data_IF_842895255272
#
_entry.id   IF_842895255272
#
_cell.length_a   1.000
_cell.length_b   1.000
_cell.length_c   1.000
_cell.angle_alpha   90.00
_cell.angle_beta   90.00
_cell.angle_gamma   90.00
#
_symmetry.space_group_name_H-M   'P 1'
#
loop_
_entity.id
_entity.type
_entity.pdbx_description
1 polymer ?
#
# COMPACT_ATOMS: atom_id res chain seq x y z
N UNK A 1 -38.16 -41.27 12.65
CA UNK A 1 -38.04 -40.17 13.70
C UNK A 1 -37.21 -39.86 14.41
N UNK A 2 -36.31 -38.93 14.14
CA UNK A 2 -35.98 -38.36 13.23
C UNK A 2 -34.02 -37.77 12.88
N UNK A 3 -33.80 -37.83 11.72
CA UNK A 3 -32.43 -37.67 11.70
C UNK A 3 -32.08 -36.35 11.00
N UNK A 4 -31.60 -35.80 11.62
CA UNK A 4 -31.52 -34.08 10.87
C UNK A 4 -30.01 -34.16 10.62
N UNK A 5 -30.00 -34.06 9.12
CA UNK A 5 -28.94 -33.98 8.37
C UNK A 5 -28.40 -32.59 8.54
N UNK A 6 -27.53 -32.23 8.65
CA UNK A 6 -26.56 -30.91 8.85
C UNK A 6 -25.99 -30.70 7.31
N UNK A 7 -26.56 -30.01 6.35
CA UNK A 7 -26.10 -29.29 5.25
C UNK A 7 -24.46 -29.32 5.23
N UNK A 8 -23.94 -29.83 4.80
CA UNK A 8 -22.13 -29.71 4.47
C UNK A 8 -21.48 -28.34 4.06
N UNK A 9 -20.44 -27.94 4.39
CA UNK A 9 -19.86 -26.95 4.34
C UNK A 9 -19.12 -26.85 2.23
N UNK A 10 -19.77 -26.80 1.54
CA UNK A 10 -19.52 -26.56 0.13
C UNK A 10 -17.81 -26.17 0.19
N UNK A 11 -17.27 -27.00 0.03
CA UNK A 11 -15.32 -26.84 -0.30
C UNK A 11 -15.38 -26.51 -2.47
N UNK A 12 -15.64 -24.99 -2.10
CA UNK A 12 -15.32 -24.10 -3.36
C UNK A 12 -13.82 -24.92 -3.67
N UNK A 13 -13.44 -25.84 -4.17
CA UNK A 13 -12.95 -26.46 -5.02
C UNK A 13 -13.23 -26.17 -6.43
N UNK A 14 -12.75 -25.04 -6.76
CA UNK A 14 -12.89 -24.02 -8.30
C UNK A 14 -11.83 -23.53 -9.37
N UNK A 15 -10.97 -24.36 -9.55
CA UNK A 15 -9.72 -24.47 -10.39
C UNK A 15 -10.77 -24.06 -11.79
N UNK A 16 -10.83 -22.69 -12.13
CA UNK A 16 -11.58 -22.40 -13.65
C UNK A 16 -10.83 -21.10 -14.27
N UNK A 17 -9.98 -21.64 -14.89
CA UNK A 17 -9.64 -20.62 -16.12
C UNK A 17 -8.47 -19.41 -15.99
N UNK A 18 -7.33 -19.96 -16.79
CA UNK A 18 -6.17 -18.75 -17.45
C UNK A 18 -7.43 -17.81 -17.89
N UNK A 19 -7.61 -16.56 -16.90
CA UNK A 19 -7.32 -15.39 -18.23
C UNK A 19 -6.37 -15.05 -18.39
N UNK A 20 -5.97 -14.59 -19.99
CA UNK A 20 -4.84 -13.73 -19.93
C UNK A 20 -4.58 -12.76 -18.99
N UNK A 21 -3.83 -12.85 -18.05
CA UNK A 21 -3.93 -11.60 -16.94
C UNK A 21 -3.69 -10.21 -17.10
N UNK A 22 -4.55 -9.63 -16.79
CA UNK A 22 -4.49 -8.15 -17.43
C UNK A 22 -3.62 -7.82 -16.44
N UNK A 23 -2.35 -6.73 -16.15
CA UNK A 23 -1.60 -6.38 -15.12
C UNK A 23 -3.08 -5.60 -14.36
N UNK A 24 -2.80 -5.47 -12.97
CA UNK A 24 -3.47 -5.00 -12.08
C UNK A 24 -3.67 -3.46 -12.13
N UNK A 25 -4.92 -2.72 -12.35
CA UNK A 25 -5.01 -0.98 -12.12
C UNK A 25 -3.69 -0.53 -11.15
N UNK A 26 -3.06 -0.24 -12.03
CA UNK A 26 -2.27 0.93 -11.18
C UNK A 26 -2.41 2.51 -11.67
N UNK A 27 -3.33 2.97 -10.89
CA UNK A 27 -3.58 4.54 -11.47
C UNK A 27 -3.47 5.28 -10.31
N UNK A 28 -3.77 6.65 -9.78
CA UNK A 28 -3.69 7.71 -8.55
C UNK A 28 -4.38 7.17 -7.24
N UNK A 29 -4.54 7.64 -6.69
CA UNK A 29 -4.89 6.97 -5.42
C UNK A 29 -6.75 7.14 -5.44
N UNK A 30 -7.32 7.92 -5.93
CA UNK A 30 -8.97 8.25 -5.84
C UNK A 30 -9.42 7.14 -7.05
N UNK A 31 -8.70 7.09 -7.81
CA UNK A 31 -9.14 6.25 -9.03
C UNK A 31 -8.73 4.73 -8.75
N UNK A 32 -7.58 4.40 -8.19
CA UNK A 32 -7.67 3.02 -7.30
C UNK A 32 -9.39 2.59 -6.06
N UNK A 33 -9.20 3.47 -5.70
CA UNK A 33 -10.01 3.65 -4.24
C UNK A 33 -11.57 2.42 -4.93
N UNK A 34 -12.10 2.75 -5.96
CA UNK A 34 -13.14 1.86 -6.25
C UNK A 34 -12.93 0.43 -6.87
N UNK A 35 -11.81 0.11 -6.65
CA UNK A 35 -10.98 -1.25 -7.36
C UNK A 35 -10.77 -1.99 -6.19
N UNK A 36 -11.14 -1.57 -4.74
CA UNK A 36 -10.56 -2.22 -3.95
C UNK A 36 -12.31 -2.69 -2.82
N UNK A 37 -12.04 -3.69 -2.37
CA UNK A 37 -13.08 -4.27 -1.72
C UNK A 37 -13.60 -2.26 -0.64
N UNK A 38 -14.99 -2.65 -0.60
CA UNK A 38 -15.33 -1.46 0.94
C UNK A 38 -14.77 -1.95 2.70
N UNK A 39 -14.42 -3.27 2.66
CA UNK A 39 -12.92 -3.24 3.44
C UNK A 39 -12.37 -4.01 3.70
N UNK A 40 -11.22 -4.37 3.85
CA UNK A 40 -10.05 -4.92 4.06
C UNK A 40 -8.59 -4.03 4.33
N UNK A 41 -7.43 -4.75 4.55
CA UNK A 41 -6.42 -4.43 5.00
C UNK A 41 -5.72 -3.82 3.22
N UNK A 42 -4.86 -2.47 3.18
CA UNK A 42 -3.72 -2.09 2.40
C UNK A 42 -2.47 -2.22 2.46
N UNK A 43 -1.45 -2.64 1.98
CA UNK A 43 -0.27 -2.52 2.15
C UNK A 43 0.22 -1.22 1.46
N UNK A 44 1.13 -0.27 2.53
CA UNK A 44 1.92 0.48 1.93
C UNK A 44 2.86 0.33 1.82
N UNK A 45 3.70 0.75 0.49
CA UNK A 45 5.17 0.41 0.25
C UNK A 45 5.67 2.33 0.03
N UNK A 46 7.15 2.38 0.41
CA UNK A 46 8.13 3.19 0.36
C UNK A 46 9.09 3.15 -0.58
N UNK A 47 9.84 3.20 -1.59
CA UNK A 47 10.64 2.59 -2.50
C UNK A 47 12.01 3.99 -2.18
N UNK A 48 12.51 3.18 -1.37
CA UNK A 48 13.95 3.69 -1.25
C UNK A 48 14.99 3.07 -2.53
N UNK A 49 15.91 3.49 -2.19
CA UNK A 49 16.98 3.48 -3.64
C UNK A 49 17.63 1.86 -2.94
N UNK A 50 17.81 1.37 -1.60
CA UNK A 50 18.54 0.14 -0.74
C UNK A 50 17.02 -0.72 0.03
N UNK A 51 15.91 -0.15 0.45
CA UNK A 51 15.30 -0.83 0.98
C UNK A 51 14.13 -0.20 0.36
N UNK A 52 12.62 -1.13 0.87
CA UNK A 52 11.53 -1.28 0.77
C UNK A 52 10.68 -0.81 1.85
N UNK A 53 10.28 0.06 2.31
CA UNK A 53 9.42 -0.19 3.64
C UNK A 53 8.06 -0.38 3.50
N UNK A 54 7.89 -1.63 4.44
CA UNK A 54 6.11 -1.97 4.35
C UNK A 54 5.46 -1.61 5.50
N UNK A 55 4.57 -1.02 4.97
CA UNK A 55 3.31 -0.85 6.02
C UNK A 55 1.79 -1.55 5.58
N UNK A 56 1.32 -1.98 6.94
CA UNK A 56 -0.34 -2.69 6.59
C UNK A 56 -1.55 -1.79 7.32
N UNK A 57 -2.56 -1.54 7.04
CA UNK A 57 -3.80 -0.82 7.47
C UNK A 57 -4.24 -2.26 8.09
N UNK A 58 -5.29 -1.43 9.40
CA UNK A 58 -6.46 -2.76 9.80
C UNK A 58 -7.81 -2.71 8.20
N UNK A 59 -8.80 -3.95 8.66
CA UNK A 59 -9.42 -4.16 7.58
C UNK A 59 -10.38 -2.82 7.50
N UNK A 60 -10.60 -2.08 8.56
CA UNK A 60 -11.23 -0.53 8.07
C UNK A 60 -10.63 0.68 7.28
N UNK A 61 -9.47 0.49 7.40
CA UNK A 61 -8.67 1.89 6.68
C UNK A 61 -8.56 2.78 7.60
N UNK A 62 -8.08 2.21 8.79
CA UNK A 62 -8.25 3.34 9.79
C UNK A 62 -6.97 3.86 10.12
N UNK A 63 -5.87 2.63 10.34
CA UNK A 63 -4.48 2.61 11.27
C UNK A 63 -3.77 2.08 10.42
N UNK A 64 -2.33 2.80 10.04
CA UNK A 64 -1.45 2.29 9.33
C UNK A 64 -0.52 1.59 10.42
N UNK A 65 0.48 0.80 10.29
CA UNK A 65 1.47 -0.27 11.29
C UNK A 65 2.15 -0.70 10.37
N UNK A 66 3.47 -0.65 10.60
CA UNK A 66 4.66 -0.63 9.99
C UNK A 66 5.11 -2.51 9.97
N UNK A 67 5.24 -2.99 9.10
CA UNK A 67 5.34 -4.82 8.76
C UNK A 67 6.89 -5.13 8.98
N UNK A 68 7.85 -4.41 7.76
CA UNK A 68 8.94 -4.95 7.17
C UNK A 68 9.63 -4.12 6.64
N UNK A 69 10.94 -4.07 6.78
CA UNK A 69 11.97 -2.48 5.84
C UNK A 69 12.86 -4.42 5.28
N UNK A 70 12.13 -4.23 3.95
CA UNK A 70 12.90 -5.66 3.01
C UNK A 70 14.32 -4.67 2.66
N UNK A 71 14.91 -5.60 2.45
CA UNK A 71 16.37 -5.10 1.83
C UNK A 71 16.17 -5.35 0.04
N UNK A 72 16.85 -4.54 -0.39
CA UNK A 72 16.53 -4.60 -2.02
C UNK A 72 17.28 -5.16 -2.47
N UNK A 73 17.02 -6.67 -3.41
CA UNK A 73 17.90 -7.17 -4.39
C UNK A 73 17.40 -7.17 -5.49
N UNK A 74 16.57 -8.11 -6.25
CA UNK A 74 16.53 -8.00 -7.35
C UNK A 74 15.04 -8.18 -7.56
N UNK A 75 14.29 -7.37 -8.64
CA UNK A 75 12.76 -7.29 -8.05
C UNK A 75 12.33 -8.50 -8.24
N UNK A 76 12.42 -9.70 -8.73
CA UNK A 76 11.59 -10.56 -8.81
C UNK A 76 11.50 -11.15 -7.05
N UNK A 77 12.82 -11.21 -6.21
CA UNK A 77 12.79 -11.39 -4.96
C UNK A 77 11.73 -10.48 -4.18
N UNK A 78 12.27 -9.75 -4.68
CA UNK A 78 11.63 -8.35 -4.12
C UNK A 78 9.60 -8.51 -4.00
N UNK A 79 9.62 -8.67 -5.17
CA UNK A 79 8.31 -8.54 -5.57
C UNK A 79 7.28 -10.00 -4.83
N UNK A 80 8.66 -11.12 -4.41
CA UNK A 80 8.05 -12.89 -3.91
C UNK A 80 7.31 -12.03 -2.53
N UNK A 81 8.55 -11.72 -1.66
CA UNK A 81 8.43 -10.77 -0.57
C UNK A 81 7.05 -9.99 -0.28
N UNK A 82 6.49 -9.01 -1.20
CA UNK A 82 5.60 -8.32 -0.85
C UNK A 82 4.09 -8.95 -1.08
N UNK A 83 4.32 -9.70 -2.05
CA UNK A 83 3.05 -10.34 -2.39
C UNK A 83 2.85 -11.69 -1.38
N UNK A 84 3.76 -12.12 -0.86
CA UNK A 84 3.75 -13.40 0.62
C UNK A 84 3.55 -12.46 1.72
N UNK A 85 3.71 -11.13 2.07
CA UNK A 85 3.18 -10.27 3.00
C UNK A 85 1.76 -9.57 2.60
N UNK A 86 1.50 -9.92 1.22
CA UNK A 86 -0.14 -9.00 1.09
C UNK A 86 -0.97 -10.32 0.99
N UNK A 87 -0.30 -11.52 1.19
CA UNK A 87 -1.22 -12.42 1.25
C UNK A 87 -1.34 -12.85 2.81
N UNK A 88 -0.29 -12.92 3.61
CA UNK A 88 -0.25 -12.95 5.20
C UNK A 88 -0.64 -11.98 5.72
N UNK A 89 -1.39 -10.83 5.56
CA UNK A 89 -2.11 -9.78 5.71
C UNK A 89 -3.50 -9.88 5.48
N UNK A 90 -3.90 -10.51 4.34
CA UNK A 90 -5.29 -11.18 3.25
C UNK A 90 -5.58 -9.17 2.60
N UNK A 91 -4.58 -8.69 2.18
CA UNK A 91 -4.63 -7.40 1.37
C UNK A 91 -5.60 -7.45 0.75
N UNK A 92 -5.94 -6.42 0.23
CA UNK A 92 -7.28 -6.14 -0.91
C UNK A 92 -6.22 -4.86 -2.01
N UNK A 93 -5.01 -4.59 -1.35
CA UNK A 93 -4.87 -3.99 -2.53
C UNK A 93 -3.30 -3.46 -2.07
N UNK A 94 -2.54 -2.39 -2.80
CA UNK A 94 -1.06 -1.76 -2.49
C UNK A 94 -1.47 -0.75 -3.21
N UNK A 95 -0.38 0.22 -2.11
CA UNK A 95 -1.05 2.12 -2.11
C UNK A 95 0.73 1.90 -2.20
N UNK A 96 1.03 3.08 -3.26
CA UNK A 96 2.66 3.25 -3.66
C UNK A 96 2.67 4.79 -3.25
N UNK A 97 3.79 5.38 -2.24
CA UNK A 97 3.71 6.78 -2.11
C UNK A 97 4.52 6.54 -3.65
N UNK A 98 4.58 8.15 -4.20
CA UNK A 98 5.15 9.03 -5.41
C UNK A 98 5.57 10.55 -4.87
N UNK A 99 7.00 10.06 -4.87
CA UNK A 99 7.74 11.43 -4.81
C UNK A 99 7.19 12.79 -5.84
N UNK A 100 6.39 13.54 -5.81
CA UNK A 100 6.30 14.40 -6.67
C UNK A 100 7.11 15.69 -6.22
N UNK A 101 7.56 16.77 -7.08
CA UNK A 101 7.87 17.78 -6.66
C UNK A 101 6.85 18.95 -6.51
N UNK A 102 7.42 20.09 -5.93
CA UNK A 102 6.73 20.74 -5.45
C UNK A 102 5.71 21.59 -6.00
N UNK A 103 6.23 22.12 -7.60
CA UNK A 103 6.02 22.02 -8.17
C UNK A 103 4.83 21.39 -9.51
N UNK A 104 4.51 19.76 -9.04
CA UNK A 104 3.69 19.39 -9.52
C UNK A 104 4.75 18.57 -10.44
N UNK A 105 6.05 18.64 -10.89
CA UNK A 105 6.87 17.56 -11.82
C UNK A 105 7.02 16.40 -11.02
N UNK A 106 7.06 15.39 -12.48
CA UNK A 106 7.81 13.87 -11.87
C UNK A 106 9.29 14.05 -12.27
N UNK A 107 10.27 13.62 -11.05
CA UNK A 107 11.70 13.54 -11.19
C UNK A 107 12.30 12.08 -11.17
N UNK A 108 13.44 11.56 -11.14
CA UNK A 108 13.74 10.13 -11.45
C UNK A 108 13.29 9.23 -10.84
N UNK A 109 12.80 9.15 -9.15
CA UNK A 109 12.18 8.22 -8.18
C UNK A 109 10.88 8.18 -8.30
N UNK A 110 10.04 9.46 -8.60
CA UNK A 110 8.64 8.92 -9.39
C UNK A 110 8.80 7.70 -10.84
N UNK A 111 9.32 8.45 -11.68
CA UNK A 111 9.52 7.07 -12.42
C UNK A 111 9.97 6.01 -12.62
N UNK A 112 11.19 5.90 -11.28
CA UNK A 112 11.34 4.80 -11.14
C UNK A 112 9.98 3.74 -10.04
N UNK A 113 9.74 4.64 -9.60
CA UNK A 113 8.61 4.59 -8.74
C UNK A 113 7.15 3.70 -9.56
N UNK A 114 7.15 4.24 -10.57
CA UNK A 114 6.08 4.01 -11.56
C UNK A 114 6.23 2.51 -12.62
N UNK A 115 7.90 2.50 -12.69
CA UNK A 115 8.34 1.10 -13.30
C UNK A 115 8.31 0.07 -12.11
N UNK A 116 8.41 0.48 -11.37
CA UNK A 116 8.13 -0.28 -9.99
C UNK A 116 6.40 -1.01 -10.00
N UNK A 117 5.74 0.06 -9.59
CA UNK A 117 4.26 -0.32 -10.16
C UNK A 117 3.79 -1.10 -11.19
N UNK A 118 4.49 -1.07 -12.02
CA UNK A 118 3.43 -1.62 -13.36
C UNK A 118 4.43 -2.91 -13.25
N UNK A 119 5.35 -3.04 -13.11
CA UNK A 119 6.29 -4.43 -13.27
C UNK A 119 5.17 -5.18 -11.95
N UNK A 120 4.60 -4.80 -10.74
CA UNK A 120 4.23 -5.49 -9.75
C UNK A 120 2.91 -5.71 -10.20
N UNK A 121 2.35 -5.05 -11.02
CA UNK A 121 0.61 -5.28 -11.46
C UNK A 121 0.99 -6.48 -12.34
N UNK A 122 1.71 -6.69 -13.07
CA UNK A 122 1.78 -7.86 -14.04
C UNK A 122 2.14 -9.30 -13.00
N UNK A 123 2.01 -9.12 -11.70
CA UNK A 123 2.34 -10.03 -10.66
C UNK A 123 1.10 -10.57 -9.83
N UNK A 124 0.25 -9.45 -10.10
CA UNK A 124 -1.21 -9.49 -8.58
C UNK A 124 -1.93 -9.21 -9.84
N UNK A 125 -3.37 -9.35 -8.96
CA UNK A 125 -4.71 -8.83 -9.56
C UNK A 125 -5.25 -7.90 -8.46
N UNK A 126 -4.11 -7.19 -7.14
CA UNK A 126 -4.62 -6.49 -6.34
C UNK A 126 -3.78 -5.00 -6.91
N UNK A 127 -5.46 -4.12 -7.28
CA UNK A 127 -4.50 -2.54 -7.46
C UNK A 127 -3.97 -1.88 -7.28
N UNK A 128 -3.52 -1.11 -7.48
CA UNK A 128 -2.42 -0.41 -6.74
C UNK A 128 -2.23 1.02 -7.00
N UNK A 129 -2.37 1.89 -6.09
CA UNK A 129 -2.86 3.04 -6.28
C UNK A 129 -1.41 3.92 -5.43
N UNK A 130 -1.23 4.81 -6.41
CA UNK A 130 -0.18 5.77 -6.48
C UNK A 130 -0.52 7.27 -5.27
N UNK A 131 0.19 7.54 -4.67
CA UNK A 131 -0.37 8.57 -3.51
C UNK A 131 0.88 9.55 -3.15
N UNK A 132 0.34 11.05 -3.99
CA UNK A 132 1.36 12.10 -3.95
C UNK A 132 1.94 12.29 -2.35
N UNK A 133 2.90 12.09 -2.00
CA UNK A 133 3.77 11.47 -0.47
C UNK A 133 3.52 13.53 0.01
N UNK A 134 3.31 14.51 -1.37
CA UNK A 134 3.93 16.12 -0.57
C UNK A 134 3.16 15.97 0.67
N UNK A 135 1.81 15.50 1.33
CA UNK A 135 1.47 16.10 2.34
C UNK A 135 1.33 15.37 3.66
N UNK A 136 1.93 13.83 3.23
CA UNK A 136 2.40 12.96 4.74
C UNK A 136 3.57 13.50 5.49
N UNK A 137 4.69 13.30 4.81
CA UNK A 137 6.04 13.98 5.27
C UNK A 137 5.78 15.50 6.11
N UNK A 138 4.94 16.75 5.09
CA UNK A 138 5.16 17.77 6.26
C UNK A 138 4.16 17.98 7.19
N UNK A 139 3.27 17.17 7.22
CA UNK A 139 2.60 16.91 8.25
C UNK A 139 3.49 16.61 9.56
N UNK A 140 3.82 14.92 9.30
CA UNK A 140 4.36 14.83 10.37
C UNK A 140 5.76 15.46 11.07
N UNK A 141 6.57 16.56 10.08
CA UNK A 141 7.75 17.07 10.19
C UNK A 141 7.16 18.09 11.30
N UNK A 142 5.93 18.79 11.13
CA UNK A 142 5.91 19.72 11.72
C UNK A 142 5.54 19.63 13.03
N UNK A 143 4.54 18.18 13.33
CA UNK A 143 3.83 17.25 14.52
C UNK A 143 5.58 16.94 15.53
N UNK A 144 6.53 16.58 15.03
CA UNK A 144 7.78 16.56 15.56
C UNK A 144 8.57 17.88 16.22
N UNK A 145 8.51 18.88 14.92
CA UNK A 145 8.69 20.11 15.25
C UNK A 145 8.01 20.14 16.90
N UNK A 146 6.89 20.05 17.11
CA UNK A 146 5.91 20.37 17.90
C UNK A 146 6.48 20.14 19.59
N UNK A 147 6.95 18.72 19.26
CA UNK A 147 7.62 17.62 20.30
C UNK A 147 9.00 18.12 20.66
N UNK A 148 9.75 19.50 20.10
CA UNK A 148 10.96 19.40 19.92
C UNK A 148 11.80 18.57 20.01
N UNK A 149 11.65 17.61 19.21
CA UNK A 149 12.44 16.81 18.30
C UNK A 149 13.41 17.62 17.53
N UNK A 150 14.88 16.87 17.69
CA UNK A 150 15.83 18.02 16.96
C UNK A 150 16.11 17.29 15.33
N UNK A 151 16.38 18.12 14.63
CA UNK A 151 16.39 17.84 13.08
C UNK A 151 17.17 16.88 12.45
N UNK A 152 18.13 16.42 13.38
CA UNK A 152 19.07 14.81 13.14
C UNK A 152 17.88 14.15 13.19
N UNK A 153 16.96 13.78 14.24
CA UNK A 153 16.74 12.82 15.09
C UNK A 153 15.21 12.65 14.51
N UNK A 154 14.36 13.92 13.74
CA UNK A 154 13.35 14.16 12.84
C UNK A 154 13.43 13.46 11.67
N UNK A 155 14.51 13.62 10.80
CA UNK A 155 15.29 12.80 9.49
C UNK A 155 15.07 11.48 9.64
N UNK A 156 16.11 10.61 11.02
CA UNK A 156 15.67 9.47 11.33
C UNK A 156 14.33 8.84 11.36
N UNK A 157 13.06 9.40 12.37
CA UNK A 157 12.00 8.98 12.59
C UNK A 157 11.57 9.09 10.89
N UNK A 158 11.21 9.87 10.43
CA UNK A 158 10.89 9.90 9.08
C UNK A 158 11.41 8.66 8.19
N UNK A 159 12.86 8.19 8.00
CA UNK A 159 13.13 7.65 7.29
C UNK A 159 12.41 6.30 7.47
N UNK A 160 12.71 5.85 9.00
CA UNK A 160 12.72 4.47 9.54
C UNK A 160 10.59 4.43 9.35
N UNK A 161 9.88 5.51 9.56
CA UNK A 161 8.09 5.25 9.36
C UNK A 161 7.78 5.72 8.23
N UNK A 162 9.01 6.21 7.08
CA UNK A 162 7.98 6.67 5.87
C UNK A 162 6.90 6.21 5.04
N UNK A 163 7.04 4.23 5.41
CA UNK A 163 5.86 3.87 4.53
C UNK A 163 4.75 3.80 5.55
N UNK A 164 5.00 3.59 7.15
CA UNK A 164 3.33 4.36 8.06
C UNK A 164 2.74 5.61 7.73
N UNK A 165 4.13 6.62 7.23
CA UNK A 165 3.16 8.19 7.28
C UNK A 165 2.52 7.74 5.88
N UNK A 166 3.03 7.39 4.70
CA UNK A 166 2.34 6.86 3.29
C UNK A 166 1.59 6.65 3.09
N UNK A 167 1.03 5.78 3.89
CA UNK A 167 -0.04 4.94 4.10
C UNK A 167 -0.89 5.68 4.71
N UNK A 168 -0.64 5.91 5.96
CA UNK A 168 -1.91 6.72 7.20
C UNK A 168 -2.42 8.11 6.14
N UNK A 169 -1.35 8.64 5.38
CA UNK A 169 -1.69 10.05 4.88
C UNK A 169 -2.73 9.52 3.39
N UNK A 170 -2.65 8.36 2.85
CA UNK A 170 -3.53 8.03 1.76
C UNK A 170 -4.69 7.67 2.78
N UNK A 171 -5.05 6.85 3.59
CA UNK A 171 -6.09 6.17 4.82
C UNK A 171 -6.82 8.03 4.77
N UNK A 172 -6.23 8.19 5.21
CA UNK A 172 -6.86 9.72 5.66
C UNK A 172 -7.49 10.85 4.92
N UNK A 173 -6.98 10.53 3.61
CA UNK A 173 -7.42 10.86 2.12
C UNK A 173 -8.98 10.55 1.73
N UNK A 174 -7.99 9.17 1.63
CA UNK A 174 -9.40 7.98 1.72
C UNK A 174 -11.10 8.54 2.50
N UNK A 175 -10.86 8.51 3.64
CA UNK A 175 -11.70 8.69 4.55
C UNK A 175 -12.62 10.10 4.31
N UNK A 176 -11.77 11.16 4.17
CA UNK A 176 -12.23 12.78 4.42
C UNK A 176 -13.46 12.32 2.90
N UNK A 177 -12.80 12.23 2.16
CA UNK A 177 -13.37 11.77 0.60
C UNK A 177 -14.72 11.01 0.63
N UNK A 178 -14.94 9.67 1.48
CA UNK A 178 -15.67 8.97 2.59
C UNK A 178 -16.73 10.03 3.10
N UNK A 179 -16.43 11.06 3.87
CA UNK A 179 -17.18 11.82 4.78
C UNK A 179 -17.40 12.53 4.22
N UNK A 180 -17.35 13.08 2.60
CA UNK A 180 -18.04 14.26 2.12
C UNK A 180 -18.73 14.00 0.51
N UNK A 181 -18.94 12.56 1.32
CA UNK A 181 -20.09 11.76 0.47
C UNK A 181 -21.60 11.34 0.88
#
# INVERSE_FOLDING_TARGET
MDATAVPGFASARGCVLSASAMPAPTLPLIEAAPHWPERGALVGLDLGTKTIGVAASDPDRRLATGVETIQRKQFKADAARLLAIAAERNAVGFVLGLPINMDGSEGPRAQSTRAFARNLAGLTALAIGLWDERLSTAAVERELIGMDVSRARRAEVIDEHAAIFILQGALDRLAKLRGER
#
